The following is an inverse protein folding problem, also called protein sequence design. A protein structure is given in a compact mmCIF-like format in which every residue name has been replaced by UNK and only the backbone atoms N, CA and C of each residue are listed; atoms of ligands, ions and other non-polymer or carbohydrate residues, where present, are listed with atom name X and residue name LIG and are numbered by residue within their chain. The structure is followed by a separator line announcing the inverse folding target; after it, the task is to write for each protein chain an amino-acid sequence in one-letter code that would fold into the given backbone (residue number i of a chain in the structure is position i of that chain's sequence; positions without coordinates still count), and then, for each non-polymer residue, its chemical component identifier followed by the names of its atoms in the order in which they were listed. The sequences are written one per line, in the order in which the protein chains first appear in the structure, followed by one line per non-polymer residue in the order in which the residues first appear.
data_IF_322710514928
#
_entry.id   IF_322710514928
#
_cell.length_a   1.000
_cell.length_b   1.000
_cell.length_c   1.000
_cell.angle_alpha   90.00
_cell.angle_beta   90.00
_cell.angle_gamma   90.00
#
_symmetry.space_group_name_H-M   'P 1'
#
loop_
_entity.id
_entity.type
_entity.pdbx_description
1 polymer ?
#
# COMPACT_ATOMS: atom_id res chain seq x y z
N UNK A 1 -36.06 33.81 30.22
CA UNK A 1 -36.86 32.30 29.75
C UNK A 1 -36.19 31.82 28.36
N UNK A 2 -35.96 30.82 28.38
CA UNK A 2 -35.13 30.52 26.98
C UNK A 2 -35.48 30.02 25.46
N UNK A 3 -34.64 30.81 24.61
CA UNK A 3 -34.92 30.53 23.47
C UNK A 3 -34.45 28.79 22.95
N UNK A 4 -34.75 28.79 21.64
CA UNK A 4 -34.88 27.40 21.27
C UNK A 4 -34.21 27.42 20.18
N UNK A 5 -32.66 27.05 19.98
CA UNK A 5 -31.94 26.66 18.86
C UNK A 5 -32.62 25.25 18.03
N UNK A 6 -32.98 25.43 16.82
CA UNK A 6 -33.26 24.53 16.00
C UNK A 6 -31.71 23.77 15.81
N UNK A 7 -31.73 22.58 16.34
CA UNK A 7 -30.74 21.76 15.80
C UNK A 7 -30.77 20.60 15.46
N UNK A 8 -30.80 21.17 13.48
CA UNK A 8 -30.93 20.10 12.47
C UNK A 8 -29.89 18.70 12.88
N UNK A 9 -30.05 17.49 12.95
CA UNK A 9 -29.61 16.17 13.12
C UNK A 9 -28.33 16.13 11.70
N UNK A 10 -27.16 15.80 11.76
CA UNK A 10 -26.69 15.69 10.16
C UNK A 10 -27.31 14.23 9.71
N UNK A 11 -27.83 14.76 8.41
CA UNK A 11 -27.93 13.66 7.39
C UNK A 11 -27.05 12.43 7.61
N UNK A 12 -27.48 11.55 8.07
CA UNK A 12 -27.08 9.66 7.13
C UNK A 12 -26.58 10.01 6.01
N UNK A 13 -25.25 9.94 6.40
CA UNK A 13 -24.84 9.19 4.59
C UNK A 13 -25.47 7.79 3.95
N UNK A 14 -26.07 7.66 2.54
CA UNK A 14 -26.74 6.88 2.24
C UNK A 14 -25.92 5.54 2.14
N UNK A 15 -26.70 4.48 2.66
CA UNK A 15 -25.58 3.36 2.95
C UNK A 15 -25.39 2.17 1.29
N UNK A 16 -25.99 2.84 0.47
CA UNK A 16 -26.29 1.75 -0.56
C UNK A 16 -26.42 2.71 -1.97
N UNK A 17 -25.02 2.96 -2.30
CA UNK A 17 -25.33 2.96 -3.91
C UNK A 17 -24.81 1.55 -4.73
N UNK A 18 -25.17 1.45 -5.65
CA UNK A 18 -25.81 0.38 -6.42
C UNK A 18 -24.38 -0.14 -7.27
N UNK A 19 -23.77 -1.11 -6.72
CA UNK A 19 -22.12 -1.43 -7.18
C UNK A 19 -22.30 -2.90 -7.68
N UNK A 20 -21.66 -2.61 -8.96
CA UNK A 20 -21.53 -3.83 -9.80
C UNK A 20 -20.18 -4.71 -9.31
N UNK A 21 -20.42 -6.03 -8.96
CA UNK A 21 -20.00 -6.85 -8.48
C UNK A 21 -18.01 -6.82 -8.31
N UNK A 22 -16.90 -5.87 -9.03
CA UNK A 22 -16.01 -5.68 -8.95
C UNK A 22 -15.07 -4.79 -8.03
N UNK A 23 -16.28 -3.45 -7.92
CA UNK A 23 -16.34 -2.56 -6.79
C UNK A 23 -16.44 -3.05 -5.36
N UNK A 24 -16.50 -4.11 -5.61
CA UNK A 24 -17.08 -4.73 -4.01
C UNK A 24 -15.91 -5.84 -3.45
N UNK A 25 -14.61 -5.80 -4.21
CA UNK A 25 -13.28 -6.15 -3.76
C UNK A 25 -12.67 -5.14 -2.94
N UNK A 26 -12.21 -3.95 -3.64
CA UNK A 26 -11.55 -3.20 -3.68
C UNK A 26 -11.71 -1.71 -1.88
N UNK A 27 -13.13 -2.03 -1.73
CA UNK A 27 -13.79 -1.58 -0.55
C UNK A 27 -13.47 -2.07 0.82
N UNK A 28 -13.38 -3.50 0.64
CA UNK A 28 -13.08 -4.27 1.83
C UNK A 28 -12.00 -4.12 3.22
N UNK A 29 -10.98 -3.52 2.65
CA UNK A 29 -9.87 -3.49 3.62
C UNK A 29 -9.39 -2.15 4.30
N UNK A 30 -9.68 -1.59 5.43
CA UNK A 30 -9.54 -0.83 6.23
C UNK A 30 -7.84 -0.18 5.98
N UNK A 31 -7.02 -0.54 5.50
CA UNK A 31 -5.60 0.14 5.21
C UNK A 31 -5.75 1.30 5.07
N UNK A 32 -5.08 2.41 5.94
CA UNK A 32 -4.39 3.57 5.76
C UNK A 32 -3.61 4.31 4.91
N UNK A 33 -3.93 4.78 4.42
CA UNK A 33 -2.37 5.90 4.07
C UNK A 33 -1.76 6.82 4.47
N UNK A 34 -0.44 6.56 5.09
CA UNK A 34 0.97 7.01 5.52
C UNK A 34 0.72 9.10 5.35
N UNK A 35 -0.12 9.10 4.80
CA UNK A 35 -0.13 10.75 4.14
C UNK A 35 -2.03 11.04 4.43
N UNK A 36 -2.86 9.84 5.00
CA UNK A 36 -4.29 10.64 5.19
C UNK A 36 -4.77 9.61 3.75
N UNK A 37 -6.29 9.33 4.47
CA UNK A 37 -6.91 8.33 3.71
C UNK A 37 -6.67 7.41 3.98
N UNK A 38 -7.80 6.37 2.33
CA UNK A 38 -7.36 4.97 2.33
C UNK A 38 -6.14 4.57 1.53
N UNK A 39 -5.25 3.91 1.54
CA UNK A 39 -4.29 3.42 0.52
C UNK A 39 -4.80 2.55 -0.31
N UNK A 40 -5.88 2.67 -0.35
CA UNK A 40 -6.27 2.58 -2.14
C UNK A 40 -6.78 3.25 -2.58
N UNK A 41 -6.58 3.40 -4.22
CA UNK A 41 -6.66 4.38 -5.29
C UNK A 41 -7.56 3.66 -6.42
N UNK A 42 -8.55 4.45 -6.98
CA UNK A 42 -9.20 4.24 -8.07
C UNK A 42 -8.92 4.74 -9.28
N UNK A 43 -8.71 3.63 -9.97
CA UNK A 43 -8.15 4.04 -11.11
C UNK A 43 -9.35 3.78 -12.71
N UNK A 44 -9.72 5.15 -12.97
CA UNK A 44 -10.77 5.34 -14.18
C UNK A 44 -10.57 4.49 -15.15
N UNK A 45 -9.60 4.36 -16.02
CA UNK A 45 -8.94 3.90 -17.10
C UNK A 45 -8.81 2.34 -16.97
N UNK A 46 -8.72 1.43 -15.65
CA UNK A 46 -8.79 0.34 -15.67
C UNK A 46 -9.59 -0.05 -14.70
N UNK A 47 -10.97 0.89 -14.44
CA UNK A 47 -11.92 0.10 -13.23
C UNK A 47 -11.46 -0.94 -11.89
N UNK A 48 -10.27 -0.44 -11.71
CA UNK A 48 -9.82 -1.22 -11.09
C UNK A 48 -8.80 -0.23 -9.62
N UNK A 49 -8.38 -0.98 -8.52
CA UNK A 49 -7.90 -0.13 -7.37
C UNK A 49 -6.46 -0.35 -7.51
N UNK A 50 -5.66 0.45 -7.29
CA UNK A 50 -3.95 -0.01 -6.92
C UNK A 50 -3.87 0.73 -5.30
N UNK A 51 -2.78 -0.03 -4.97
CA UNK A 51 -2.24 0.62 -3.63
C UNK A 51 -1.23 1.13 -3.54
N UNK A 52 -1.57 2.48 -2.88
CA UNK A 52 0.02 3.43 -2.54
C UNK A 52 -0.29 3.59 -0.80
N UNK A 53 0.56 3.21 -0.51
CA UNK A 53 0.89 3.18 1.11
C UNK A 53 1.15 4.52 1.66
N UNK A 54 1.96 5.67 0.20
CA UNK A 54 1.88 6.83 0.40
C UNK A 54 1.41 8.09 -0.67
N UNK A 55 1.51 8.90 -1.14
CA UNK A 55 1.10 9.61 -1.83
C UNK A 55 0.25 8.86 -3.21
N UNK A 56 -0.43 9.10 -3.74
CA UNK A 56 -1.40 8.98 -5.30
C UNK A 56 -0.33 8.49 -6.24
N UNK A 57 0.39 9.43 -6.94
CA UNK A 57 1.95 9.41 -7.54
C UNK A 57 2.21 7.95 -7.05
N UNK A 58 2.58 7.30 -6.21
CA UNK A 58 3.36 6.51 -6.01
C UNK A 58 2.75 4.97 -5.61
N UNK A 59 2.62 4.41 -6.80
CA UNK A 59 2.08 3.19 -6.24
C UNK A 59 2.66 2.12 -6.14
N UNK A 60 2.28 1.48 -5.14
CA UNK A 60 3.04 0.47 -4.60
C UNK A 60 3.23 -0.73 -5.83
N UNK A 61 4.74 -1.12 -5.83
CA UNK A 61 5.42 -2.17 -6.60
C UNK A 61 5.08 -3.24 -6.03
N UNK A 62 4.25 -4.61 -7.35
CA UNK A 62 4.25 -5.90 -6.39
C UNK A 62 5.34 -6.79 -6.09
N UNK A 63 6.02 -6.36 -5.05
CA UNK A 63 7.23 -7.46 -5.10
C UNK A 63 6.64 -8.96 -5.05
N UNK A 64 5.86 -9.70 -5.27
CA UNK A 64 5.17 -10.98 -5.11
C UNK A 64 5.63 -11.06 -7.02
N UNK A 65 5.39 -10.47 -7.59
CA UNK A 65 5.59 -11.04 -8.79
C UNK A 65 7.59 -10.83 -9.26
N UNK A 66 7.85 -11.89 -9.71
CA UNK A 66 9.02 -12.07 -9.88
C UNK A 66 10.11 -11.24 -10.98
N UNK A 67 9.30 -10.97 -12.04
CA UNK A 67 9.43 -9.89 -13.24
C UNK A 67 9.86 -8.23 -12.32
N UNK A 68 9.19 -7.79 -11.41
CA UNK A 68 9.06 -6.63 -10.80
C UNK A 68 10.62 -6.92 -9.46
N UNK A 69 11.16 -8.20 -9.00
CA UNK A 69 11.81 -8.14 -8.22
C UNK A 69 13.04 -8.36 -9.55
N UNK A 70 13.36 -9.12 -10.35
CA UNK A 70 14.13 -9.30 -11.41
C UNK A 70 14.53 -7.47 -12.09
N UNK A 71 13.68 -6.90 -12.46
CA UNK A 71 13.91 -5.25 -12.44
C UNK A 71 14.36 -4.62 -11.51
N UNK A 72 13.96 -4.66 -10.44
CA UNK A 72 14.53 -4.03 -9.25
C UNK A 72 16.34 -4.48 -8.98
N UNK A 73 16.59 -5.73 -8.87
CA UNK A 73 17.64 -6.29 -8.99
C UNK A 73 19.11 -5.26 -10.30
N UNK A 74 18.19 -5.14 -11.04
CA UNK A 74 18.83 -5.11 -12.91
C UNK A 74 19.36 -3.55 -12.54
N UNK A 75 18.11 -2.76 -11.78
CA UNK A 75 18.86 -1.32 -11.34
C UNK A 75 19.91 -1.63 -10.38
N UNK A 76 19.72 -2.11 -9.69
CA UNK A 76 21.02 -1.85 -8.88
C UNK A 76 22.14 -2.35 -9.24
N UNK A 77 22.30 -3.47 -10.20
CA UNK A 77 23.05 -4.15 -10.50
C UNK A 77 23.84 -3.04 -11.71
N UNK A 78 22.85 -2.25 -12.09
CA UNK A 78 23.81 -0.68 -13.49
C UNK A 78 24.03 0.07 -12.58
N UNK A 79 23.58 0.10 -11.39
CA UNK A 79 24.35 1.37 -10.62
C UNK A 79 25.79 0.70 -9.99
N UNK A 80 26.02 -0.56 -8.93
CA UNK A 80 26.92 -0.92 -8.77
C UNK A 80 28.26 -1.29 -9.53
N UNK A 81 28.17 -1.46 -10.88
CA UNK A 81 28.61 -1.43 -11.99
C UNK A 81 29.58 -0.21 -12.94
N UNK A 82 28.21 1.25 -11.84
CA UNK A 82 29.04 2.76 -11.86
C UNK A 82 30.17 2.75 -10.86
N UNK A 83 30.35 1.89 -10.06
CA UNK A 83 31.11 1.64 -8.76
C UNK A 83 30.47 2.94 -7.26
N UNK A 84 29.12 2.89 -7.42
CA UNK A 84 28.99 3.04 -5.82
C UNK A 84 29.35 2.33 -4.82
N UNK A 85 29.57 2.73 -3.91
CA UNK A 85 29.90 2.12 -2.75
C UNK A 85 29.04 0.96 -1.79
N UNK A 86 27.49 1.69 -2.22
CA UNK A 86 25.97 0.55 -1.68
C UNK A 86 24.82 1.76 -1.86
N UNK A 87 24.06 1.49 -0.92
CA UNK A 87 22.60 2.00 -1.09
C UNK A 87 21.98 2.03 0.12
N UNK A 88 21.36 3.26 0.31
CA UNK A 88 20.33 3.59 1.50
C UNK A 88 19.09 3.25 0.80
N UNK A 89 18.58 2.48 1.82
CA UNK A 89 17.18 1.51 1.08
C UNK A 89 15.77 2.07 1.59
N UNK A 90 15.01 3.11 0.93
CA UNK A 90 14.02 3.62 1.79
C UNK A 90 13.19 2.59 2.16
N UNK A 91 12.26 2.93 3.41
CA UNK A 91 11.07 1.84 3.97
C UNK A 91 11.39 0.60 2.96
N UNK A 92 12.38 0.19 3.02
CA UNK A 92 12.33 -1.51 2.55
C UNK A 92 11.63 -2.70 3.28
N UNK A 93 11.15 -1.98 4.09
CA UNK A 93 10.64 -3.21 5.62
C UNK A 93 8.84 -3.31 4.88
N UNK A 94 9.01 -2.25 3.99
CA UNK A 94 6.97 -2.10 3.52
C UNK A 94 7.12 -3.29 2.13
N UNK A 95 7.86 -3.59 1.65
CA UNK A 95 7.96 -4.55 0.30
C UNK A 95 7.26 -5.36 0.22
N UNK A 96 6.92 -6.41 1.55
CA UNK A 96 6.32 -7.68 1.47
C UNK A 96 4.91 -7.21 2.03
N UNK A 97 4.02 -7.73 1.30
CA UNK A 97 2.49 -7.84 1.94
C UNK A 97 2.14 -8.83 2.48
N UNK A 98 0.64 -8.63 3.13
CA UNK A 98 0.01 -9.85 2.95
C UNK A 98 -1.25 -9.84 2.26
N UNK A 99 -1.30 -10.61 1.01
CA UNK A 99 -1.71 -10.95 -0.17
C UNK A 99 -3.13 -10.90 -0.16
N UNK A 100 -3.88 -11.58 1.64
CA UNK A 100 -5.34 -12.18 1.77
C UNK A 100 -5.45 -9.74 2.11
N UNK A 101 -4.97 -9.39 1.98
CA UNK A 101 -5.41 -8.02 2.35
C UNK A 101 -6.51 -8.16 3.58
N UNK A 102 -6.04 -8.52 4.94
CA UNK A 102 -7.30 -8.32 6.06
C UNK A 102 -7.83 -7.29 6.40
N UNK A 103 -8.83 -7.40 7.19
CA UNK A 103 -8.85 -6.05 7.66
C UNK A 103 -7.85 -5.58 8.88
N UNK A 104 -7.55 -4.31 8.93
CA UNK A 104 -6.71 -4.11 10.48
C UNK A 104 -8.24 -3.65 11.70
N UNK A 105 -7.78 -4.53 12.88
CA UNK A 105 -8.54 -3.19 13.93
C UNK A 105 -8.02 -2.32 14.64
N UNK A 106 -6.32 -2.15 14.28
CA UNK A 106 -5.74 -0.83 14.17
C UNK A 106 -6.71 0.86 14.69
N UNK A 107 -6.45 1.54 15.73
CA UNK A 107 -7.15 3.06 15.08
C UNK A 107 -6.06 4.06 14.15
N UNK A 108 -4.45 3.54 14.41
CA UNK A 108 -3.90 4.43 13.68
C UNK A 108 -2.83 3.80 12.96
N UNK A 109 -2.38 3.88 12.00
CA UNK A 109 -1.69 3.55 11.18
C UNK A 109 -2.52 1.72 10.55
N UNK A 110 -3.77 2.07 10.62
CA UNK A 110 -4.60 0.82 9.79
C UNK A 110 -3.86 -0.04 8.79
N UNK A 111 -3.29 -1.51 8.78
CA UNK A 111 -2.91 -2.38 7.93
C UNK A 111 -1.32 -2.42 8.18
N UNK A 112 -0.40 -1.65 8.72
CA UNK A 112 0.73 -1.82 9.03
C UNK A 112 1.05 -3.03 9.39
N UNK A 113 0.56 -3.77 10.25
CA UNK A 113 0.79 -4.76 10.81
C UNK A 113 0.73 -6.09 9.54
N UNK A 114 0.75 -5.67 8.42
CA UNK A 114 0.55 -6.61 7.30
C UNK A 114 1.63 -6.23 6.03
N UNK A 115 2.21 -5.49 6.31
CA UNK A 115 3.31 -4.87 5.15
C UNK A 115 4.52 -4.71 6.11
N UNK A 116 4.23 -4.13 7.19
CA UNK A 116 5.38 -3.82 8.25
C UNK A 116 6.50 -4.24 8.79
N UNK A 117 7.67 -5.44 7.80
CA UNK A 117 8.17 -6.61 7.56
C UNK A 117 7.14 -7.31 7.43
N UNK A 118 6.32 -7.27 6.33
CA UNK A 118 5.53 -8.51 6.16
C UNK A 118 6.65 -10.01 5.78
N UNK A 119 5.15 -11.07 5.42
CA UNK A 119 5.52 -12.72 5.61
C UNK A 119 7.55 -12.79 5.11
N UNK A 120 7.27 -12.12 3.59
CA UNK A 120 8.61 -12.50 2.46
C UNK A 120 9.37 -11.61 3.13
N UNK A 121 9.65 -10.22 3.46
CA UNK A 121 10.53 -9.17 3.73
C UNK A 121 11.89 -9.62 3.72
N UNK A 122 12.33 -10.97 4.69
CA UNK A 122 13.56 -11.35 4.98
C UNK A 122 14.12 -12.13 3.64
N UNK A 123 13.41 -12.13 3.12
CA UNK A 123 13.76 -13.67 1.94
C UNK A 123 13.63 -12.27 0.46
N UNK A 124 13.21 -11.56 0.60
CA UNK A 124 13.32 -9.95 -0.52
C UNK A 124 14.57 -9.88 0.14
N UNK A 125 14.89 -9.56 0.97
CA UNK A 125 16.18 -8.67 1.87
C UNK A 125 17.33 -9.86 1.25
N UNK A 126 17.39 -11.43 1.34
CA UNK A 126 18.41 -12.33 1.28
C UNK A 126 18.45 -11.81 -0.19
N UNK A 127 17.68 -12.02 -1.17
CA UNK A 127 18.16 -11.60 -2.67
C UNK A 127 18.38 -10.52 -2.72
N UNK A 128 17.94 -9.58 -2.26
CA UNK A 128 19.08 -8.13 -2.55
C UNK A 128 20.33 -8.18 -2.36
N UNK A 129 20.55 -8.63 -0.86
CA UNK A 129 21.69 -8.81 -0.40
C UNK A 129 23.11 -10.12 -1.16
N UNK A 130 22.25 -10.61 -1.58
CA UNK A 130 22.69 -11.78 -3.05
C UNK A 130 23.82 -11.18 -4.15
N UNK A 131 22.97 -10.31 -4.30
CA UNK A 131 23.53 -8.91 -5.69
C UNK A 131 24.92 -8.54 -5.16
N UNK A 132 25.75 -7.87 -3.90
CA UNK A 132 26.59 -7.68 -3.61
C UNK A 132 27.61 -8.53 -3.54
N UNK A 133 27.41 -10.07 -3.94
CA UNK A 133 28.56 -11.56 -3.96
C UNK A 133 28.44 -11.58 -5.21
N UNK A 134 28.18 -11.04 -6.31
CA UNK A 134 28.10 -11.66 -7.71
C UNK A 134 29.31 -10.08 -8.12
#
# INVERSE_FOLDING_TARGET
MNGSSNHESPKTIPTEIGISGNQQISMRTGIAGHFQGSAWEYDEATDEYYLRLFCKEQPDLNWDNTAVRKAAHDVMRFWLNRKIDGFRIDVINFISKDLSFPDSSQRFLRGTEYYASGPRCHEYLQEIGAIFKE
#
